data_IF_329622060594
#
_entry.id   IF_329622060594
#
_cell.length_a   1.000
_cell.length_b   1.000
_cell.length_c   1.000
_cell.angle_alpha   90.00
_cell.angle_beta   90.00
_cell.angle_gamma   90.00
#
_symmetry.space_group_name_H-M   'P 1'
#
loop_
_entity.id
_entity.type
_entity.pdbx_description
1 polymer ?
#
# COMPACT_ATOMS: atom_id res chain seq x y z
N UNK A 1 8.67 52.54 51.62
CA UNK A 1 8.57 52.80 49.89
C UNK A 1 10.05 52.47 49.22
N UNK A 2 9.44 51.55 47.95
CA UNK A 2 10.73 51.69 46.99
C UNK A 2 10.80 50.08 47.49
N UNK A 3 9.91 48.99 47.42
CA UNK A 3 9.59 48.12 45.26
C UNK A 3 10.95 47.15 45.52
N UNK A 4 10.04 45.93 45.29
CA UNK A 4 9.95 44.35 45.27
C UNK A 4 10.78 44.42 44.05
N UNK A 5 11.83 43.60 43.74
CA UNK A 5 12.43 43.12 42.54
C UNK A 5 12.43 41.17 43.04
N UNK A 6 11.33 40.67 42.68
CA UNK A 6 11.04 38.63 42.64
C UNK A 6 11.80 39.02 41.33
N UNK A 7 12.97 38.12 41.26
CA UNK A 7 14.05 37.38 40.17
C UNK A 7 12.66 36.41 39.87
N UNK A 8 11.92 36.20 38.52
CA UNK A 8 10.93 35.03 38.69
C UNK A 8 12.24 34.68 37.45
N UNK A 9 13.10 33.44 37.75
CA UNK A 9 13.42 32.66 36.37
C UNK A 9 12.10 31.82 36.17
N UNK A 10 11.68 32.35 35.32
CA UNK A 10 11.15 31.74 34.04
C UNK A 10 11.48 30.25 33.49
N UNK A 11 11.80 28.87 33.56
CA UNK A 11 12.49 27.81 33.06
C UNK A 11 11.46 27.59 31.69
N UNK A 12 11.81 27.89 30.67
CA UNK A 12 10.95 27.46 29.35
C UNK A 12 11.66 26.28 29.00
N UNK A 13 10.64 25.48 29.57
CA UNK A 13 10.86 23.45 28.78
C UNK A 13 10.19 23.58 27.33
N UNK A 14 11.08 23.79 26.65
CA UNK A 14 11.13 23.27 25.27
C UNK A 14 10.86 21.59 25.50
N UNK A 15 9.58 22.04 24.95
CA UNK A 15 8.92 20.33 24.46
C UNK A 15 9.43 19.99 23.38
N UNK A 16 10.91 19.28 22.41
CA UNK A 16 10.65 18.92 21.57
C UNK A 16 9.95 17.35 20.97
N UNK A 17 9.03 18.11 20.28
CA UNK A 17 8.04 16.80 20.05
C UNK A 17 9.04 16.00 19.52
N UNK A 18 8.96 14.95 19.65
CA UNK A 18 9.91 13.99 18.40
C UNK A 18 8.81 13.17 17.91
N UNK A 19 8.46 13.70 16.94
CA UNK A 19 7.81 12.92 15.60
C UNK A 19 8.27 11.53 15.25
N UNK A 20 7.77 10.51 16.24
CA UNK A 20 8.51 9.32 15.62
C UNK A 20 7.61 8.81 14.38
N UNK A 21 7.97 9.01 13.35
CA UNK A 21 7.04 8.39 12.13
C UNK A 21 7.41 6.68 12.48
N UNK A 22 6.53 6.12 12.80
CA UNK A 22 5.95 4.82 12.80
C UNK A 22 6.30 4.32 11.40
N UNK A 23 7.69 3.42 11.15
CA UNK A 23 7.93 3.27 10.06
C UNK A 23 6.62 2.47 9.78
N UNK A 24 5.91 2.73 8.30
CA UNK A 24 4.50 2.10 7.77
C UNK A 24 5.58 0.56 7.24
N UNK A 25 5.15 -0.34 7.66
CA UNK A 25 5.65 -1.69 7.32
C UNK A 25 5.15 -1.95 5.99
N UNK A 26 5.85 -2.31 4.88
CA UNK A 26 5.83 -2.85 3.78
C UNK A 26 5.13 -3.78 3.13
N UNK A 27 3.45 -3.62 2.69
CA UNK A 27 3.03 -4.84 2.75
C UNK A 27 3.71 -6.25 1.56
N UNK A 28 4.13 -5.11 0.78
CA UNK A 28 4.68 -6.39 -0.60
C UNK A 28 5.71 -7.09 0.85
N UNK A 29 6.38 -6.70 1.19
CA UNK A 29 7.74 -7.60 1.74
C UNK A 29 6.71 -8.69 2.80
N UNK A 30 5.86 -7.87 3.86
CA UNK A 30 5.47 -8.82 4.05
C UNK A 30 4.77 -10.24 4.19
N UNK A 31 4.19 -9.68 2.54
CA UNK A 31 3.76 -10.93 1.81
C UNK A 31 4.93 -11.92 0.92
N UNK A 32 6.00 -11.17 0.48
CA UNK A 32 7.04 -11.60 -0.35
C UNK A 32 8.13 -12.71 0.78
N UNK A 33 7.93 -12.29 2.24
CA UNK A 33 8.64 -13.08 2.95
C UNK A 33 7.76 -14.08 3.85
N UNK A 34 6.52 -13.91 3.56
CA UNK A 34 5.88 -14.49 4.96
C UNK A 34 4.50 -15.74 3.93
N UNK A 35 4.16 -15.32 2.80
CA UNK A 35 2.99 -15.82 2.27
C UNK A 35 3.43 -16.59 1.13
N UNK A 36 4.75 -15.92 0.51
CA UNK A 36 4.92 -16.39 -1.43
C UNK A 36 6.06 -17.57 -1.29
N UNK A 37 6.28 -18.10 -0.25
CA UNK A 37 7.10 -19.90 -0.36
C UNK A 37 5.72 -20.39 -0.61
N UNK A 38 5.19 -20.75 -0.08
CA UNK A 38 3.73 -21.67 -0.11
C UNK A 38 2.53 -21.40 -0.68
N UNK A 39 2.09 -19.63 -1.30
CA UNK A 39 1.34 -19.13 -1.99
C UNK A 39 1.63 -18.66 -3.36
N UNK A 40 1.24 -18.13 -4.38
CA UNK A 40 1.62 -17.69 -5.61
C UNK A 40 2.17 -16.55 -5.15
N UNK A 41 3.72 -15.92 -5.62
CA UNK A 41 4.60 -15.33 -5.29
C UNK A 41 3.99 -13.61 -5.52
N UNK A 42 2.63 -13.66 -5.90
CA UNK A 42 2.18 -12.03 -5.67
C UNK A 42 1.05 -11.95 -5.04
N UNK A 43 0.88 -11.10 -4.27
CA UNK A 43 -0.60 -10.96 -3.26
C UNK A 43 -1.77 -10.57 -4.65
N UNK A 44 -1.51 -9.93 -5.65
CA UNK A 44 -2.34 -9.60 -6.66
C UNK A 44 -3.18 -10.83 -6.95
N UNK A 45 -2.61 -11.75 -7.36
CA UNK A 45 -2.76 -12.97 -7.69
C UNK A 45 -3.67 -14.01 -6.66
N UNK A 46 -3.04 -13.76 -5.47
CA UNK A 46 -3.39 -14.59 -4.41
C UNK A 46 -4.95 -14.38 -4.00
N UNK A 47 -4.98 -12.81 -3.97
CA UNK A 47 -6.52 -12.34 -3.67
C UNK A 47 -7.20 -12.45 -4.89
N UNK A 48 -6.86 -12.05 -6.01
CA UNK A 48 -7.72 -12.67 -6.70
C UNK A 48 -8.19 -14.10 -6.96
N UNK A 49 -7.37 -15.12 -6.81
CA UNK A 49 -7.61 -16.24 -7.26
C UNK A 49 -8.07 -16.91 -5.86
N UNK A 50 -7.91 -17.00 -4.72
CA UNK A 50 -8.16 -17.66 -3.45
C UNK A 50 -9.39 -16.91 -2.64
N UNK A 51 -9.02 -15.44 -2.59
CA UNK A 51 -9.89 -14.89 -1.73
C UNK A 51 -11.34 -13.98 -2.38
N UNK A 52 -12.31 -13.72 -1.12
CA UNK A 52 -13.66 -13.33 -1.71
C UNK A 52 -13.88 -11.88 -0.96
N UNK A 53 -14.82 -11.04 -1.02
CA UNK A 53 -15.41 -10.02 -0.19
C UNK A 53 -16.46 -10.58 0.20
N UNK A 54 -16.65 -9.94 1.49
CA UNK A 54 -18.03 -10.80 2.67
C UNK A 54 -18.26 -9.09 2.54
N UNK A 55 -19.80 -9.03 3.68
CA UNK A 55 -19.85 -8.32 4.33
C UNK A 55 -18.76 -8.38 6.03
N UNK A 56 -18.69 -9.31 5.95
CA UNK A 56 -17.43 -9.18 6.99
C UNK A 56 -16.13 -8.71 6.76
N UNK A 57 -15.76 -8.54 5.42
CA UNK A 57 -14.59 -8.26 5.18
C UNK A 57 -13.73 -9.35 3.65
N UNK A 58 -12.81 -10.08 4.00
CA UNK A 58 -12.24 -10.79 3.00
C UNK A 58 -12.10 -12.59 3.48
N UNK A 59 -12.79 -13.25 2.78
CA UNK A 59 -12.64 -14.95 3.08
C UNK A 59 -12.21 -15.84 1.77
N UNK A 60 -11.58 -17.23 2.16
CA UNK A 60 -11.54 -18.11 1.35
C UNK A 60 -12.30 -18.34 0.52
N UNK A 61 -12.13 -18.32 -0.73
CA UNK A 61 -13.56 -18.95 -1.68
C UNK A 61 -13.70 -20.35 -1.74
N UNK A 62 -12.45 -21.10 -1.39
CA UNK A 62 -12.72 -22.64 -1.30
C UNK A 62 -13.31 -23.32 0.28
N UNK A 63 -12.90 -22.18 1.10
CA UNK A 63 -13.45 -22.58 2.97
C UNK A 63 -14.06 -21.86 3.52
N UNK A 64 -14.53 -20.63 2.85
CA UNK A 64 -15.41 -19.58 3.29
C UNK A 64 -15.23 -18.87 4.34
N UNK A 65 -14.27 -19.08 5.34
CA UNK A 65 -13.40 -18.94 6.69
C UNK A 65 -12.69 -17.67 6.21
N UNK A 66 -12.98 -16.28 7.37
CA UNK A 66 -12.19 -15.30 7.07
C UNK A 66 -10.68 -15.03 7.56
N UNK A 67 -9.98 -14.57 5.98
CA UNK A 67 -8.73 -14.16 6.01
C UNK A 67 -8.21 -13.87 7.30
N UNK A 68 -8.70 -13.38 7.86
CA UNK A 68 -8.17 -12.71 9.19
C UNK A 68 -8.27 -13.55 10.43
N UNK A 69 -8.96 -14.64 10.66
CA UNK A 69 -9.46 -16.07 11.50
C UNK A 69 -8.35 -16.79 11.10
N UNK A 70 -7.13 -17.10 9.78
CA UNK A 70 -6.10 -17.87 9.60
C UNK A 70 -4.72 -17.12 9.75
N UNK A 71 -4.86 -15.57 9.79
CA UNK A 71 -3.56 -15.44 10.23
C UNK A 71 -3.22 -14.81 11.48
N UNK A 72 -4.50 -14.61 12.32
CA UNK A 72 -4.27 -14.40 14.04
C UNK A 72 -4.37 -16.38 14.73
N UNK A 73 -4.76 -17.39 13.81
CA UNK A 73 -4.23 -18.46 14.45
C UNK A 73 -2.89 -19.02 14.12
N UNK A 74 -1.88 -17.86 13.31
CA UNK A 74 -0.49 -18.15 13.05
C UNK A 74 -0.53 -18.34 11.75
N UNK A 75 -1.15 -18.33 10.84
CA UNK A 75 -1.03 -18.55 9.33
C UNK A 75 -0.33 -17.42 9.10
N UNK A 76 1.19 -17.28 8.45
CA UNK A 76 2.13 -16.70 8.24
C UNK A 76 3.10 -15.73 9.14
N UNK A 77 3.07 -16.61 10.78
CA UNK A 77 3.56 -15.89 11.23
C UNK A 77 3.79 -14.54 11.67
N UNK A 78 2.79 -13.56 11.39
CA UNK A 78 2.79 -12.19 11.57
C UNK A 78 2.33 -11.76 12.68
N UNK A 79 3.03 -10.49 13.37
CA UNK A 79 2.97 -9.87 14.03
C UNK A 79 1.07 -9.05 13.96
N UNK A 80 0.57 -9.05 14.67
CA UNK A 80 -0.73 -7.97 14.70
C UNK A 80 -0.91 -7.12 13.92
N UNK A 81 0.19 -5.96 13.39
CA UNK A 81 0.35 -5.00 13.06
C UNK A 81 0.52 -5.43 11.58
N UNK A 82 1.19 -6.49 11.12
CA UNK A 82 1.48 -6.96 10.07
C UNK A 82 0.42 -7.60 8.99
N UNK A 83 -0.31 -8.33 10.26
CA UNK A 83 -1.69 -8.94 9.88
C UNK A 83 -2.54 -7.86 9.50
N UNK A 84 -2.74 -6.50 10.40
CA UNK A 84 -3.91 -5.26 9.95
C UNK A 84 -3.37 -4.75 8.49
N UNK A 85 -1.94 -4.60 8.63
CA UNK A 85 -1.04 -3.88 6.91
C UNK A 85 -1.42 -5.16 5.76
N UNK A 86 -1.85 -6.33 6.22
CA UNK A 86 -1.82 -7.30 5.01
C UNK A 86 -3.39 -7.55 4.70
N UNK A 87 -4.22 -7.12 5.63
CA UNK A 87 -5.28 -6.92 5.39
C UNK A 87 -5.74 -5.82 4.66
N UNK A 88 -5.02 -4.66 4.94
CA UNK A 88 -5.23 -3.64 4.01
C UNK A 88 -4.99 -4.07 3.02
N UNK A 89 -3.68 -3.99 2.72
CA UNK A 89 -3.39 -4.38 1.26
C UNK A 89 -4.39 -5.60 0.30
N UNK A 90 -4.91 -6.54 1.24
CA UNK A 90 -5.59 -7.23 0.19
C UNK A 90 -7.27 -6.43 -0.38
N UNK A 91 -7.64 -5.85 0.97
CA UNK A 91 -8.66 -5.11 0.48
C UNK A 91 -8.48 -4.34 -0.64
N UNK A 92 -7.91 -3.56 -0.45
CA UNK A 92 -7.05 -2.08 -1.80
C UNK A 92 -6.99 -3.65 -2.93
N UNK A 93 -6.34 -4.17 -3.19
CA UNK A 93 -6.36 -5.22 -4.25
C UNK A 93 -7.48 -5.75 -4.38
N UNK A 94 -8.41 -5.66 -4.11
CA UNK A 94 -9.88 -6.47 -3.87
C UNK A 94 -10.60 -5.70 -4.53
N UNK A 95 -10.63 -4.30 -3.92
CA UNK A 95 -11.39 -3.31 -4.70
C UNK A 95 -10.91 -2.79 -5.55
N UNK A 96 -9.57 -2.85 -6.41
CA UNK A 96 -9.08 -2.67 -7.51
C UNK A 96 -9.54 -3.22 -8.84
N UNK A 97 -10.63 -4.36 -8.52
CA UNK A 97 -10.80 -5.25 -9.16
C UNK A 97 -10.19 -5.71 -10.43
N UNK A 98 -9.05 -6.51 -10.17
CA UNK A 98 -7.83 -6.30 -10.84
C UNK A 98 -7.65 -5.45 -12.43
N UNK A 99 -7.74 -4.27 -12.23
CA UNK A 99 -7.54 -3.28 -13.30
C UNK A 99 -6.58 -3.65 -13.54
N UNK A 100 -5.01 -4.23 -13.35
CA UNK A 100 -4.00 -3.89 -13.80
C UNK A 100 -3.82 -5.39 -14.99
N UNK A 101 -4.31 -6.31 -14.49
CA UNK A 101 -4.32 -7.73 -15.06
C UNK A 101 -5.77 -7.61 -16.20
N UNK A 102 -6.28 -6.60 -15.84
CA UNK A 102 -7.43 -6.85 -17.58
C UNK A 102 -6.44 -5.60 -18.52
N UNK A 103 -6.17 -4.60 -18.32
CA UNK A 103 -5.37 -3.88 -19.03
C UNK A 103 -4.20 -3.43 -19.56
N UNK A 104 -3.80 -3.96 -18.45
CA UNK A 104 -1.93 -3.82 -18.48
C UNK A 104 -1.23 -4.80 -18.40
N UNK A 105 -1.44 -6.29 -18.16
CA UNK A 105 -0.77 -7.60 -18.37
C UNK A 105 -0.36 -7.90 -19.48
N UNK A 106 -1.00 -7.73 -20.93
CA UNK A 106 -0.51 -7.89 -22.02
C UNK A 106 0.40 -7.41 -22.45
N UNK A 107 0.96 -6.61 -22.18
CA UNK A 107 2.22 -5.41 -22.54
C UNK A 107 3.00 -5.27 -20.97
N UNK A 108 2.57 -5.74 -20.35
CA UNK A 108 3.53 -5.35 -18.52
C UNK A 108 3.76 -6.39 -18.34
N UNK A 109 4.33 -7.16 -17.17
CA UNK A 109 4.65 -8.59 -16.75
C UNK A 109 3.55 -7.96 -15.25
N UNK A 110 4.35 -7.41 -14.35
CA UNK A 110 3.34 -6.88 -13.17
C UNK A 110 3.39 -5.53 -12.96
N UNK A 111 2.64 -5.02 -12.10
CA UNK A 111 2.45 -4.31 -11.63
C UNK A 111 3.73 -3.55 -10.47
N UNK A 112 4.09 -4.22 -9.78
CA UNK A 112 5.31 -3.95 -9.05
C UNK A 112 6.32 -3.89 -9.70
N UNK A 113 7.02 -4.48 -10.46
CA UNK A 113 8.07 -4.69 -11.44
C UNK A 113 7.76 -3.20 -12.61
N UNK A 114 6.87 -3.04 -13.03
CA UNK A 114 6.87 -1.89 -13.34
C UNK A 114 7.11 -0.84 -13.06
N UNK A 115 6.22 -0.82 -12.06
CA UNK A 115 6.35 0.51 -11.13
C UNK A 115 7.50 0.76 -10.71
N UNK A 116 8.39 0.05 -10.04
CA UNK A 116 9.55 -0.26 -9.99
C UNK A 116 10.77 0.03 -10.55
N UNK A 117 10.64 -0.03 -11.78
CA UNK A 117 11.86 0.11 -12.62
C UNK A 117 11.35 1.54 -13.41
N UNK A 118 10.10 1.79 -13.18
CA UNK A 118 9.62 2.74 -14.52
C UNK A 118 9.00 3.99 -14.28
N UNK A 119 8.72 4.25 -12.99
CA UNK A 119 7.84 5.46 -12.20
C UNK A 119 8.42 5.63 -11.37
N UNK A 120 8.49 7.05 -10.52
CA UNK A 120 8.96 7.72 -9.67
C UNK A 120 7.45 8.49 -9.11
N UNK A 121 7.73 8.62 -7.86
CA UNK A 121 6.99 9.63 -7.61
C UNK A 121 7.85 11.51 -6.93
N UNK A 122 7.45 12.16 -7.76
CA UNK A 122 7.83 13.94 -7.96
C UNK A 122 6.57 14.76 -7.43
N UNK A 123 7.03 15.22 -6.21
CA UNK A 123 5.83 16.23 -5.28
C UNK A 123 4.18 15.57 -5.03
N UNK A 124 4.44 14.54 -5.30
CA UNK A 124 3.35 13.38 -4.80
C UNK A 124 2.32 13.10 -6.32
N UNK A 125 3.15 13.96 -7.79
CA UNK A 125 2.53 13.24 -8.53
C UNK A 125 3.35 11.72 -9.22
N UNK A 126 2.69 11.08 -10.05
CA UNK A 126 3.49 9.48 -9.76
C UNK A 126 3.64 10.12 -11.84
N UNK A 127 4.88 9.67 -12.02
CA UNK A 127 5.41 10.34 -13.62
C UNK A 127 6.48 9.15 -13.79
N UNK A 128 6.68 9.14 -15.04
CA UNK A 128 7.42 8.57 -15.66
C UNK A 128 8.97 8.77 -15.30
N UNK A 129 9.73 7.61 -14.90
CA UNK A 129 10.81 8.15 -14.47
C UNK A 129 12.05 8.70 -15.37
N UNK A 130 12.12 8.15 -16.65
CA UNK A 130 12.51 9.25 -17.65
C UNK A 130 12.87 9.81 -18.73
N UNK A 131 10.76 9.54 -18.70
CA UNK A 131 10.22 10.76 -19.49
C UNK A 131 9.64 12.11 -18.65
N UNK A 132 9.44 12.37 -17.51
CA UNK A 132 8.65 13.23 -16.58
C UNK A 132 7.57 12.85 -16.98
N UNK A 133 6.75 12.23 -17.93
CA UNK A 133 5.21 12.48 -18.48
C UNK A 133 4.74 12.00 -16.97
N UNK A 134 3.38 12.43 -16.85
CA UNK A 134 2.13 12.30 -15.90
C UNK A 134 1.64 11.25 -16.40
N UNK A 135 1.42 10.00 -15.22
CA UNK A 135 1.50 8.75 -15.79
C UNK A 135 -0.42 9.14 -15.34
N UNK A 136 -0.97 9.92 -15.11
CA UNK A 136 -2.61 9.35 -15.33
C UNK A 136 -3.08 10.12 -16.26
N UNK A 137 -2.33 11.20 -16.95
CA UNK A 137 -2.74 11.56 -18.36
C UNK A 137 -2.19 10.42 -19.67
N UNK A 138 -0.50 10.12 -19.53
CA UNK A 138 -0.65 9.24 -20.00
C UNK A 138 -1.37 7.84 -20.09
N UNK A 139 -2.41 7.38 -19.51
CA UNK A 139 -2.73 6.71 -18.98
C UNK A 139 -4.40 6.60 -19.93
N UNK A 140 -4.83 7.77 -20.06
CA UNK A 140 -5.98 8.19 -20.79
C UNK A 140 -6.07 7.66 -22.54
N UNK A 141 -4.50 7.61 -23.31
CA UNK A 141 -3.92 7.03 -24.18
C UNK A 141 -3.72 6.00 -24.25
N UNK A 142 -2.25 5.53 -23.52
CA UNK A 142 -1.86 4.31 -23.67
C UNK A 142 -2.55 3.16 -22.94
N UNK A 143 -3.30 3.45 -21.99
CA UNK A 143 -3.90 2.37 -21.22
C UNK A 143 -5.58 2.41 -21.97
N UNK A 144 -5.60 3.92 -22.65
CA UNK A 144 -7.09 3.59 -22.53
C UNK A 144 -7.88 3.47 -21.87
N UNK A 145 -7.20 4.54 -20.94
CA UNK A 145 -8.45 4.53 -19.51
C UNK A 145 -9.23 5.42 -19.74
N UNK A 146 -10.54 5.66 -19.15
CA UNK A 146 -10.64 6.72 -18.96
C UNK A 146 -10.72 7.41 -17.53
N UNK A 147 -11.00 8.51 -17.20
CA UNK A 147 -10.38 9.22 -15.90
C UNK A 147 -10.20 8.63 -14.31
N UNK A 148 -11.36 8.17 -14.24
CA UNK A 148 -11.40 7.09 -13.22
C UNK A 148 -10.91 5.94 -12.86
N UNK A 149 -10.54 4.99 -14.40
CA UNK A 149 -9.82 3.97 -13.92
C UNK A 149 -8.12 4.56 -13.98
N UNK A 150 -7.99 5.81 -14.72
CA UNK A 150 -6.23 6.48 -15.04
C UNK A 150 -6.21 6.61 -13.41
N UNK A 151 -7.14 7.17 -12.47
CA UNK A 151 -6.93 7.59 -11.01
C UNK A 151 -6.50 6.07 -10.32
N UNK A 152 -7.94 5.25 -10.53
CA UNK A 152 -7.62 4.13 -9.92
C UNK A 152 -6.33 3.03 -10.13
N UNK A 153 -5.78 3.33 -11.53
CA UNK A 153 -4.32 2.72 -11.58
C UNK A 153 -2.98 3.63 -11.18
N UNK A 154 -3.27 5.00 -11.13
CA UNK A 154 -1.86 5.56 -10.59
C UNK A 154 -2.09 4.89 -9.22
N UNK A 155 -2.99 5.10 -8.41
CA UNK A 155 -2.98 4.10 -6.43
C UNK A 155 -2.61 2.63 -6.54
N UNK A 156 -2.77 2.36 -7.56
CA UNK A 156 -2.40 0.85 -7.73
C UNK A 156 -1.09 1.48 -7.74
N UNK A 157 -0.48 1.69 -8.93
CA UNK A 157 1.38 2.00 -9.15
C UNK A 157 1.78 2.85 -7.95
N UNK A 158 1.18 3.34 -7.37
CA UNK A 158 1.65 4.47 -6.16
C UNK A 158 2.08 3.02 -5.40
N UNK A 159 1.06 2.59 -4.98
CA UNK A 159 1.31 1.93 -3.60
C UNK A 159 2.36 0.64 -4.23
N UNK A 160 2.79 0.21 -5.53
CA UNK A 160 4.32 -0.54 -5.81
C UNK A 160 5.34 0.15 -5.28
N UNK A 161 5.05 1.73 -5.28
CA UNK A 161 6.48 2.24 -4.47
C UNK A 161 6.76 2.32 -2.94
N UNK A 162 5.76 1.80 -2.29
CA UNK A 162 5.90 1.91 -0.80
C UNK A 162 7.15 1.03 0.03
N UNK A 163 8.08 0.80 -0.77
CA UNK A 163 8.82 0.18 -0.52
C UNK A 163 9.98 1.26 0.24
N UNK A 164 10.24 1.54 1.15
CA UNK A 164 11.28 1.82 2.26
C UNK A 164 11.99 0.88 3.52
#
# INVERSE_FOLDING_TARGET
MKQFFHIGIAISVAFWAVFLNAQQSDPHLIYEENCAECHVPHAGDFVSDKLVATDDGLAGKASGRPVIDYLKAGHGKLSDQEIDVLIEQFEFIQGTGRLFKEKCIICHDNAAKFARLKLILRDDILTGRYTDRDVAEFLLQHGRLDAFEAQKMVEVLKRQLQVR
#
